data_IF_138449960525
#
_entry.id   IF_138449960525
#
_cell.length_a   1.000
_cell.length_b   1.000
_cell.length_c   1.000
_cell.angle_alpha   90.00
_cell.angle_beta   90.00
_cell.angle_gamma   90.00
#
_symmetry.space_group_name_H-M   'P 1'
#
loop_
_entity.id
_entity.type
_entity.pdbx_description
1 polymer ?
#
# COMPACT_ATOMS: atom_id res chain seq x y z
N UNK A 1 32.73 6.56 -20.42
CA UNK A 1 32.06 6.75 -21.60
C UNK A 1 32.28 6.29 -22.87
N UNK A 2 33.23 4.69 -22.84
CA UNK A 2 32.86 3.98 -24.12
C UNK A 2 31.58 3.24 -23.76
N UNK A 3 31.37 2.57 -22.47
CA UNK A 3 30.15 1.74 -22.18
C UNK A 3 28.47 2.48 -22.53
N UNK A 4 28.69 3.91 -22.72
CA UNK A 4 27.48 4.40 -22.72
C UNK A 4 26.83 4.83 -24.64
N UNK A 5 28.32 5.39 -25.20
CA UNK A 5 28.16 4.80 -26.66
C UNK A 5 27.27 3.60 -27.33
N UNK A 6 27.75 2.69 -26.56
CA UNK A 6 27.72 1.36 -26.44
C UNK A 6 25.96 0.93 -26.31
N UNK A 7 25.73 1.57 -25.50
CA UNK A 7 23.90 1.22 -24.54
C UNK A 7 23.47 2.13 -25.89
N UNK A 8 23.51 3.13 -26.45
CA UNK A 8 22.75 4.01 -26.97
C UNK A 8 22.99 3.69 -28.60
N UNK A 9 23.75 3.03 -28.98
CA UNK A 9 23.96 2.34 -30.37
C UNK A 9 23.15 1.01 -30.26
N UNK A 10 23.11 0.64 -29.46
CA UNK A 10 21.95 -1.10 -29.21
C UNK A 10 20.99 -0.84 -28.97
N UNK A 11 20.18 0.36 -28.49
CA UNK A 11 19.12 1.29 -28.60
C UNK A 11 18.56 1.72 -29.60
N UNK A 12 19.24 2.43 -30.41
CA UNK A 12 19.01 2.52 -32.09
C UNK A 12 19.18 1.76 -32.83
N UNK A 13 19.64 0.38 -32.67
CA UNK A 13 19.48 -0.72 -33.58
C UNK A 13 18.41 -1.32 -33.16
N UNK A 14 17.81 -1.43 -32.11
CA UNK A 14 16.32 -1.84 -31.69
C UNK A 14 15.12 -1.29 -32.18
N UNK A 15 15.66 0.44 -32.65
CA UNK A 15 14.83 1.12 -32.98
C UNK A 15 15.02 0.89 -34.55
N UNK A 16 15.81 0.66 -35.21
CA UNK A 16 15.97 0.69 -36.91
C UNK A 16 14.66 -0.09 -37.37
N UNK A 17 13.80 -1.04 -36.36
CA UNK A 17 12.90 -2.00 -37.29
C UNK A 17 11.58 -1.48 -36.73
N UNK A 18 10.19 -1.84 -36.89
CA UNK A 18 8.77 -2.13 -36.24
C UNK A 18 8.87 -3.52 -35.68
N UNK A 19 9.27 -4.60 -36.37
CA UNK A 19 9.38 -6.05 -35.92
C UNK A 19 10.59 -5.66 -34.73
N UNK A 20 11.73 -5.59 -34.71
CA UNK A 20 12.50 -5.51 -33.73
C UNK A 20 11.81 -4.50 -32.67
N UNK A 21 11.73 -3.72 -32.51
CA UNK A 21 10.95 -2.99 -31.50
C UNK A 21 10.04 -3.68 -31.03
N UNK A 22 9.19 -4.40 -31.55
CA UNK A 22 7.84 -5.07 -31.50
C UNK A 22 8.78 -6.57 -30.00
N UNK A 23 9.97 -7.05 -30.69
CA UNK A 23 10.65 -8.16 -30.27
C UNK A 23 10.94 -7.07 -28.74
N UNK A 24 11.95 -6.37 -28.76
CA UNK A 24 12.41 -5.68 -27.67
C UNK A 24 10.96 -5.42 -26.69
N UNK A 25 10.40 -5.03 -26.70
CA UNK A 25 8.73 -4.48 -26.13
C UNK A 25 8.01 -5.99 -25.69
N UNK A 26 7.95 -6.89 -26.34
CA UNK A 26 8.01 -8.29 -26.20
C UNK A 26 8.83 -8.97 -24.86
N UNK A 27 10.06 -8.80 -24.84
CA UNK A 27 11.20 -9.12 -23.85
C UNK A 27 11.23 -8.22 -22.75
N UNK A 28 10.60 -7.19 -22.73
CA UNK A 28 10.97 -6.24 -21.47
C UNK A 28 9.32 -6.69 -20.99
N UNK A 29 8.29 -6.84 -21.64
CA UNK A 29 6.67 -7.17 -21.05
C UNK A 29 7.06 -8.58 -19.94
N UNK A 30 7.68 -9.38 -20.85
CA UNK A 30 8.13 -11.15 -20.31
C UNK A 30 8.74 -10.86 -18.86
N UNK A 31 10.03 -10.31 -19.39
CA UNK A 31 10.81 -9.78 -18.15
C UNK A 31 10.53 -9.36 -16.46
N UNK A 32 9.64 -8.36 -17.16
CA UNK A 32 8.27 -7.99 -16.03
C UNK A 32 8.05 -8.56 -15.18
N UNK A 33 6.99 -9.80 -16.06
CA UNK A 33 6.53 -10.57 -15.54
C UNK A 33 7.15 -11.44 -14.33
N UNK A 34 8.43 -12.01 -15.15
CA UNK A 34 9.43 -13.06 -14.19
C UNK A 34 9.64 -12.19 -13.58
N UNK A 35 10.18 -10.77 -13.00
CA UNK A 35 10.88 -9.99 -12.06
C UNK A 35 9.41 -9.68 -10.68
N UNK A 36 8.01 -9.64 -11.46
CA UNK A 36 7.06 -9.46 -10.40
C UNK A 36 6.94 -11.28 -9.60
N UNK A 37 7.20 -12.03 -10.06
CA UNK A 37 6.60 -13.55 -9.74
C UNK A 37 8.10 -13.69 -8.95
N UNK A 38 8.77 -13.08 -9.25
CA UNK A 38 9.81 -13.66 -8.25
C UNK A 38 10.01 -12.77 -7.17
N UNK A 39 9.61 -10.77 -7.18
CA UNK A 39 9.17 -10.21 -6.14
C UNK A 39 8.29 -11.11 -5.15
N UNK A 40 7.04 -11.61 -5.52
CA UNK A 40 6.08 -11.93 -4.40
C UNK A 40 6.85 -13.37 -3.88
N UNK A 41 7.67 -14.27 -4.48
CA UNK A 41 8.26 -15.54 -3.71
C UNK A 41 9.24 -14.63 -2.93
N UNK A 42 9.93 -13.42 -3.01
CA UNK A 42 11.24 -12.88 -2.53
C UNK A 42 10.33 -12.18 -1.10
N UNK A 43 8.69 -11.47 -1.22
CA UNK A 43 8.17 -11.30 0.13
C UNK A 43 7.98 -12.52 0.80
N UNK A 44 6.90 -13.49 0.60
CA UNK A 44 6.60 -14.83 0.53
C UNK A 44 7.94 -14.95 1.86
N UNK A 45 9.18 -15.34 1.34
CA UNK A 45 10.37 -15.54 1.86
C UNK A 45 10.71 -14.60 3.09
N UNK A 46 10.57 -13.37 2.62
CA UNK A 46 10.89 -12.29 3.81
C UNK A 46 10.09 -12.50 5.12
N UNK A 47 8.66 -12.93 4.99
CA UNK A 47 7.50 -13.10 5.69
C UNK A 47 8.17 -13.86 6.60
N UNK A 48 8.10 -15.30 5.87
CA UNK A 48 8.67 -16.44 6.81
C UNK A 48 10.39 -16.12 7.62
N UNK A 49 11.26 -16.04 7.11
CA UNK A 49 12.17 -15.36 7.88
C UNK A 49 11.87 -14.06 8.73
N UNK A 50 11.56 -13.14 8.60
CA UNK A 50 10.70 -12.31 9.65
C UNK A 50 9.68 -12.82 10.54
N UNK A 51 9.49 -13.79 10.61
CA UNK A 51 8.28 -14.64 11.58
C UNK A 51 9.26 -15.40 12.14
N UNK A 52 10.11 -16.26 11.81
CA UNK A 52 10.93 -17.10 12.60
C UNK A 52 12.17 -16.30 13.38
N UNK A 53 12.61 -14.86 12.68
CA UNK A 53 13.42 -14.32 13.38
C UNK A 53 13.02 -13.29 14.75
N UNK A 54 11.14 -13.25 14.91
CA UNK A 54 10.80 -12.68 15.21
C UNK A 54 10.63 -10.74 15.52
N UNK A 55 10.66 -10.76 13.79
CA UNK A 55 11.12 -9.04 13.61
C UNK A 55 9.97 -8.31 12.81
N UNK A 56 9.67 -7.36 13.16
CA UNK A 56 8.94 -6.58 12.31
C UNK A 56 9.12 -5.81 11.12
N UNK A 57 10.29 -4.92 11.70
CA UNK A 57 11.08 -4.31 11.10
C UNK A 57 12.66 -4.61 10.42
N UNK A 58 13.51 -3.98 9.16
CA UNK A 58 14.45 -4.64 9.28
C UNK A 58 14.75 -3.37 8.27
N UNK A 59 16.18 -2.64 9.17
CA UNK A 59 16.66 -1.29 8.00
C UNK A 59 17.85 -2.04 7.35
N UNK A 60 18.43 -1.59 5.96
CA UNK A 60 19.48 -1.76 4.82
C UNK A 60 19.39 -0.86 4.26
N UNK A 61 21.40 -0.36 4.27
CA UNK A 61 21.54 0.70 3.98
C UNK A 61 22.39 0.53 2.24
N UNK A 62 22.13 0.88 1.43
CA UNK A 62 22.68 0.55 -0.14
C UNK A 62 23.87 2.20 -0.27
N UNK A 63 25.10 1.90 -0.52
CA UNK A 63 25.69 2.88 -1.41
C UNK A 63 25.72 2.87 -3.11
N UNK A 64 25.13 4.23 -3.65
CA UNK A 64 25.20 4.10 -4.86
C UNK A 64 27.24 4.10 -5.36
N UNK A 65 27.67 3.02 -5.94
CA UNK A 65 29.16 3.29 -5.58
C UNK A 65 29.70 4.15 -6.70
N UNK A 66 29.26 5.25 -7.78
CA UNK A 66 28.94 6.10 -8.52
C UNK A 66 29.26 7.56 -8.18
N UNK A 67 27.89 8.07 -6.90
CA UNK A 67 28.11 8.84 -6.61
C UNK A 67 28.50 9.08 -5.25
N UNK A 68 28.80 8.24 -4.55
CA UNK A 68 28.87 8.01 -2.93
C UNK A 68 27.52 7.95 -2.04
N UNK A 69 26.73 8.13 -2.62
CA UNK A 69 25.20 8.64 -1.77
C UNK A 69 24.66 7.29 -1.21
N UNK A 70 24.82 7.32 0.19
CA UNK A 70 23.98 6.40 0.93
C UNK A 70 22.39 7.03 1.54
N UNK A 71 22.19 5.27 0.67
CA UNK A 71 20.45 5.42 0.82
C UNK A 71 19.70 4.58 1.75
N UNK A 72 19.34 4.65 2.49
CA UNK A 72 18.69 3.59 3.90
C UNK A 72 16.87 3.28 3.18
N UNK A 73 16.94 2.39 3.64
CA UNK A 73 15.71 1.49 3.48
C UNK A 73 15.32 0.81 4.83
N UNK A 74 13.67 1.04 4.58
CA UNK A 74 12.72 0.50 6.01
C UNK A 74 12.40 -0.91 4.96
N UNK A 75 12.33 -2.43 5.42
CA UNK A 75 11.25 -3.20 4.81
C UNK A 75 10.62 -3.41 6.41
N UNK A 76 9.51 -3.10 6.24
CA UNK A 76 8.39 -3.66 7.20
C UNK A 76 7.14 -5.09 7.00
N UNK A 77 7.02 -5.39 7.95
CA UNK A 77 5.74 -6.29 7.96
C UNK A 77 4.66 -5.39 7.04
N UNK A 78 3.62 -6.12 6.39
CA UNK A 78 2.57 -5.37 6.18
C UNK A 78 1.81 -6.66 6.30
N UNK A 79 1.06 -6.78 7.30
CA UNK A 79 -0.15 -7.84 8.14
C UNK A 79 -1.34 -7.61 7.36
N UNK A 80 -1.73 -6.28 6.17
CA UNK A 80 -2.61 -6.16 5.63
C UNK A 80 -3.26 -4.83 6.84
N UNK A 81 -4.55 -4.61 6.59
CA UNK A 81 -5.58 -3.96 6.98
C UNK A 81 -6.96 -4.21 7.42
N UNK A 82 -7.52 -4.36 8.56
CA UNK A 82 -8.65 -4.52 8.58
C UNK A 82 -9.28 -3.01 8.86
N UNK A 83 -10.70 -2.95 8.26
CA UNK A 83 -11.77 -2.20 8.21
C UNK A 83 -12.93 -1.93 8.28
N UNK A 84 -13.62 -1.38 9.13
CA UNK A 84 -15.03 -1.65 9.38
C UNK A 84 -15.90 -0.56 8.65
N UNK A 85 -16.45 -1.07 8.30
CA UNK A 85 -17.68 -0.53 6.87
C UNK A 85 -19.25 -0.88 7.75
N UNK A 86 -19.92 0.89 8.47
CA UNK A 86 -21.14 0.45 8.66
C UNK A 86 -22.26 0.56 7.84
N UNK A 87 -23.29 -0.16 8.59
CA UNK A 87 -24.09 -0.03 7.10
C UNK A 87 -24.90 1.16 7.20
N UNK A 88 -25.02 1.95 5.48
CA UNK A 88 -25.89 3.39 5.44
C UNK A 88 -26.97 3.42 6.17
N UNK A 89 -27.67 2.55 6.21
CA UNK A 89 -29.27 1.97 6.86
C UNK A 89 -29.15 2.28 8.75
N UNK A 90 -27.79 1.47 9.16
CA UNK A 90 -27.66 1.76 10.50
C UNK A 90 -27.34 3.51 11.13
N UNK A 91 -26.36 3.86 10.18
CA UNK A 91 -25.63 5.52 10.58
C UNK A 91 -27.04 6.58 10.15
N UNK A 92 -27.70 6.33 9.12
CA UNK A 92 -29.06 7.13 8.44
C UNK A 92 -29.88 7.20 9.40
N UNK A 93 -30.24 6.13 10.45
CA UNK A 93 -30.96 5.60 11.75
C UNK A 93 -30.80 6.61 12.80
N UNK A 94 -29.38 6.49 13.18
CA UNK A 94 -29.01 7.29 14.21
C UNK A 94 -28.73 8.73 13.73
N UNK A 95 -28.42 9.26 13.21
CA UNK A 95 -27.73 10.48 12.52
C UNK A 95 -28.17 10.97 11.79
N UNK A 96 -29.70 10.65 11.24
CA UNK A 96 -30.39 11.62 10.17
C UNK A 96 -30.23 11.62 8.85
N UNK A 97 -30.49 11.58 8.02
CA UNK A 97 -29.95 11.64 6.50
C UNK A 97 -28.86 12.50 6.11
N UNK A 98 -29.23 13.89 6.85
CA UNK A 98 -28.41 15.05 6.48
C UNK A 98 -27.09 14.87 7.38
N UNK A 99 -27.05 14.51 8.37
CA UNK A 99 -25.61 14.15 9.13
C UNK A 99 -25.16 13.19 8.53
N UNK A 100 -25.34 12.10 8.27
CA UNK A 100 -24.87 10.64 7.75
C UNK A 100 -24.59 10.75 6.69
N UNK A 101 -24.77 11.64 5.22
CA UNK A 101 -24.48 11.67 4.14
C UNK A 101 -22.85 12.07 4.07
N UNK A 102 -22.72 12.88 5.42
CA UNK A 102 -21.28 13.50 5.19
C UNK A 102 -20.38 12.15 5.98
N UNK A 103 -20.32 11.14 6.02
CA UNK A 103 -20.00 9.96 6.54
C UNK A 103 -20.23 8.56 5.67
N UNK A 104 -20.62 8.99 4.48
CA UNK A 104 -21.15 8.05 3.52
C UNK A 104 -19.88 7.82 2.70
N UNK A 105 -19.22 8.80 2.26
CA UNK A 105 -17.95 9.07 1.35
C UNK A 105 -16.53 9.24 2.26
N UNK A 106 -16.29 9.24 3.82
CA UNK A 106 -15.28 9.81 3.94
C UNK A 106 -14.84 8.33 5.36
N UNK A 107 -13.36 8.44 5.26
CA UNK A 107 -13.14 7.45 6.04
C UNK A 107 -13.53 6.86 7.79
N UNK A 108 -13.91 5.99 7.63
CA UNK A 108 -14.30 5.47 8.99
C UNK A 108 -13.86 5.67 10.43
N UNK A 109 -12.39 6.21 10.13
CA UNK A 109 -12.09 7.12 11.09
C UNK A 109 -12.75 8.12 11.93
N UNK A 110 -13.23 9.00 10.96
CA UNK A 110 -13.89 10.09 11.13
C UNK A 110 -15.52 10.13 11.57
N UNK A 111 -15.79 8.68 11.38
CA UNK A 111 -17.19 8.49 11.79
C UNK A 111 -17.17 7.80 13.28
N UNK A 112 -16.55 7.25 13.24
CA UNK A 112 -15.78 6.76 14.90
C UNK A 112 -15.68 8.12 15.66
N UNK A 113 -14.64 8.91 15.58
CA UNK A 113 -14.07 10.04 16.08
C UNK A 113 -15.46 11.11 16.30
N UNK A 114 -16.16 11.21 15.28
CA UNK A 114 -17.66 11.68 14.93
C UNK A 114 -18.34 11.64 16.10
N UNK A 115 -19.18 10.31 16.27
CA UNK A 115 -19.72 9.96 16.90
C UNK A 115 -19.49 9.85 18.80
N UNK A 116 -18.05 9.37 18.88
CA UNK A 116 -17.40 9.31 20.21
C UNK A 116 -17.56 10.90 20.73
N UNK A 117 -17.06 11.87 20.23
CA UNK A 117 -17.17 13.04 20.36
C UNK A 117 -18.50 13.67 20.82
N UNK A 118 -19.50 13.55 20.16
CA UNK A 118 -21.11 13.65 20.31
C UNK A 118 -21.74 13.02 21.70
N UNK A 119 -20.96 11.84 21.33
CA UNK A 119 -21.40 11.04 23.15
C UNK A 119 -20.87 11.79 23.86
N UNK A 120 -19.79 12.18 23.73
CA UNK A 120 -18.84 12.64 24.95
C UNK A 120 -19.61 14.01 25.27
N UNK A 121 -20.05 14.68 24.44
CA UNK A 121 -20.48 16.42 24.58
C UNK A 121 -22.06 16.57 25.08
N UNK A 122 -22.77 14.79 25.43
CA UNK A 122 -24.54 14.74 25.43
C UNK A 122 -25.20 15.09 24.40
N UNK A 123 -24.74 15.06 23.11
CA UNK A 123 -25.51 15.29 21.81
C UNK A 123 -26.04 14.24 21.13
N UNK A 124 -25.65 13.53 21.43
CA UNK A 124 -25.69 11.72 20.81
C UNK A 124 -25.83 10.61 21.68
N UNK A 125 -27.26 10.27 21.91
CA UNK A 125 -27.37 8.90 23.32
C UNK A 125 -26.42 7.63 22.68
N UNK A 126 -25.91 7.35 23.80
CA UNK A 126 -25.18 5.99 23.68
C UNK A 126 -26.29 5.20 22.51
N UNK A 127 -27.52 5.21 22.88
CA UNK A 127 -28.22 4.22 22.12
C UNK A 127 -28.13 4.42 20.63
N UNK A 128 -27.95 4.96 20.15
CA UNK A 128 -28.02 6.26 18.33
C UNK A 128 -26.92 5.53 18.30
N UNK A 129 -25.83 5.81 19.14
CA UNK A 129 -23.81 5.36 18.91
C UNK A 129 -23.83 3.96 18.88
N UNK A 130 -24.83 3.41 19.58
CA UNK A 130 -25.09 1.89 19.37
C UNK A 130 -25.50 0.98 18.20
N UNK A 131 -26.34 1.64 17.57
CA UNK A 131 -27.24 1.36 16.70
C UNK A 131 -26.55 2.13 15.23
N UNK A 132 -25.23 3.02 15.48
CA UNK A 132 -25.01 3.44 14.52
C UNK A 132 -23.32 2.50 14.20
N UNK A 133 -22.81 1.84 14.81
CA UNK A 133 -21.55 0.97 14.93
C UNK A 133 -22.37 -0.34 14.91
N UNK A 134 -23.31 -0.56 15.21
CA UNK A 134 -24.00 -2.52 14.85
C UNK A 134 -23.67 -3.32 13.33
N UNK A 135 -23.01 -4.11 13.80
CA UNK A 135 -23.36 -5.11 13.05
C UNK A 135 -21.73 -4.67 11.65
N UNK A 136 -20.73 -4.16 12.07
CA UNK A 136 -19.79 -3.98 10.95
C UNK A 136 -19.06 -4.45 10.18
N UNK A 137 -19.49 -4.22 8.90
CA UNK A 137 -18.96 -5.24 7.79
C UNK A 137 -17.31 -5.10 7.86
N UNK A 138 -16.73 -6.16 8.47
CA UNK A 138 -15.31 -6.12 8.25
C UNK A 138 -14.66 -6.70 6.94
N UNK A 139 -13.97 -5.65 6.59
CA UNK A 139 -13.09 -5.28 4.88
C UNK A 139 -11.83 -5.59 5.81
N UNK A 140 -11.11 -6.94 5.41
CA UNK A 140 -9.83 -7.55 5.28
C UNK A 140 -9.25 -7.15 3.44
N UNK A 141 -8.42 -6.33 3.86
CA UNK A 141 -7.23 -5.98 2.86
C UNK A 141 -6.11 -6.73 3.06
N UNK A 142 -5.93 -8.36 2.24
CA UNK A 142 -4.76 -8.61 2.45
C UNK A 142 -3.94 -7.50 2.64
N UNK A 143 -2.55 -8.45 3.32
CA UNK A 143 -1.47 -6.87 3.05
C UNK A 143 -0.35 -7.57 2.22
N UNK A 144 0.58 -6.88 1.49
CA UNK A 144 1.47 -7.97 0.47
C UNK A 144 2.83 -8.08 1.54
N UNK A 145 2.33 -9.38 2.63
CA UNK A 145 3.54 -9.37 3.27
C UNK A 145 4.59 -8.98 3.85
N UNK A 146 5.37 -8.00 2.87
CA UNK A 146 6.02 -6.60 3.14
C UNK A 146 6.17 -5.51 2.58
N UNK A 147 6.20 -4.54 3.08
CA UNK A 147 6.31 -3.06 2.07
C UNK A 147 8.22 -2.62 2.65
N UNK A 148 8.36 -1.71 1.54
CA UNK A 148 9.83 -1.77 1.31
C UNK A 148 9.57 0.23 0.97
N UNK A 149 10.33 0.70 2.18
CA UNK A 149 10.55 2.69 1.94
C UNK A 149 11.41 2.94 2.25
N UNK A 150 12.24 3.97 1.48
CA UNK A 150 13.06 4.82 1.51
C UNK A 150 13.50 5.51 2.58
N UNK A 151 14.26 5.74 3.04
CA UNK A 151 14.36 6.69 4.94
C UNK A 151 14.75 8.09 4.01
N UNK A 152 14.39 9.17 3.56
CA UNK A 152 14.64 10.39 3.43
C UNK A 152 15.20 10.90 4.63
N UNK A 153 16.15 11.05 4.65
CA UNK A 153 17.09 12.20 5.57
C UNK A 153 16.52 13.50 6.03
N UNK A 154 15.96 13.75 7.41
CA UNK A 154 15.34 14.54 7.74
C UNK A 154 16.36 15.95 8.09
#
# INVERSE_FOLDING_TARGET
MENEKSLIDKVRFYLSDTNKVAEALLLIRNTEKILEEAKEKVKERAVEIMDRENRDLVTYSITDTATGEIREWEIRRDYGSQSKEYRPENVIGALGTEKAFKFLKVSKSSLDTYLKRETAKGALPMELMEMAIKDPIMKMRKGSGVKMREIKAR
#
